data_IF_178951110528
#
_entry.id   IF_178951110528
#
_cell.length_a   1.000
_cell.length_b   1.000
_cell.length_c   1.000
_cell.angle_alpha   90.00
_cell.angle_beta   90.00
_cell.angle_gamma   90.00
#
_symmetry.space_group_name_H-M   'P 1'
#
loop_
_entity.id
_entity.type
_entity.pdbx_description
1 polymer ?
#
# COMPACT_ATOMS: atom_id res chain seq x y z
N UNK A 1 83.91 25.63 36.89
CA UNK A 1 85.39 24.74 36.85
C UNK A 1 84.24 24.06 36.41
N UNK A 2 84.69 22.87 35.73
CA UNK A 2 84.50 21.71 35.06
C UNK A 2 84.85 20.26 35.65
N UNK A 3 83.54 20.22 36.41
CA UNK A 3 83.84 18.74 36.88
C UNK A 3 84.19 17.21 35.73
N UNK A 4 85.40 17.02 35.34
CA UNK A 4 85.24 15.65 34.33
C UNK A 4 86.39 14.42 35.30
N UNK A 5 85.37 13.40 35.61
CA UNK A 5 85.88 12.45 36.29
C UNK A 5 86.03 10.86 35.01
N UNK A 6 87.30 10.28 35.29
CA UNK A 6 86.90 9.09 34.56
C UNK A 6 86.24 8.05 35.14
N UNK A 7 85.47 7.91 35.91
CA UNK A 7 84.49 7.50 36.17
C UNK A 7 83.06 8.02 36.53
N UNK A 8 81.66 7.31 36.86
CA UNK A 8 80.73 8.07 37.48
C UNK A 8 81.05 9.15 38.30
N UNK A 9 79.64 9.96 38.56
CA UNK A 9 79.78 11.11 39.91
C UNK A 9 78.50 10.47 40.33
N UNK A 10 78.91 10.13 41.82
CA UNK A 10 78.23 9.69 42.62
C UNK A 10 77.83 11.06 43.66
N UNK A 11 76.09 11.84 43.64
CA UNK A 11 75.80 12.73 44.24
C UNK A 11 74.34 11.66 45.15
N UNK A 12 74.49 12.13 46.45
CA UNK A 12 73.18 11.66 47.74
C UNK A 12 72.22 12.15 47.56
N UNK A 13 72.29 13.50 47.15
CA UNK A 13 70.91 14.38 47.07
C UNK A 13 71.23 14.91 46.35
N UNK A 14 70.10 16.48 45.58
CA UNK A 14 69.90 16.32 44.68
C UNK A 14 70.71 17.54 43.88
N UNK A 15 70.90 17.00 42.17
CA UNK A 15 71.75 17.74 41.57
C UNK A 15 70.97 18.99 40.76
N UNK A 16 71.28 20.37 41.18
CA UNK A 16 69.87 21.43 40.64
C UNK A 16 71.22 21.80 39.37
N UNK A 17 71.17 21.49 38.19
CA UNK A 17 71.39 21.76 37.09
C UNK A 17 70.92 22.71 36.06
N UNK A 18 71.25 24.19 36.38
CA UNK A 18 70.18 25.36 35.92
C UNK A 18 70.63 25.34 34.59
N UNK A 19 71.10 24.69 33.97
CA UNK A 19 71.07 24.41 31.77
C UNK A 19 71.21 23.15 31.80
N UNK A 20 71.28 23.26 29.98
CA UNK A 20 71.31 21.71 29.73
C UNK A 20 72.19 20.48 30.12
N UNK A 21 71.53 19.50 30.33
CA UNK A 21 71.98 18.09 30.84
C UNK A 21 72.29 17.41 29.12
N UNK A 22 73.61 16.98 28.85
CA UNK A 22 73.79 15.96 27.78
C UNK A 22 74.12 14.68 28.14
N UNK A 23 73.64 13.50 27.72
CA UNK A 23 74.08 12.42 28.33
C UNK A 23 74.22 11.73 26.75
N UNK A 24 75.25 10.72 26.83
CA UNK A 24 76.35 10.53 25.58
C UNK A 24 75.36 8.91 25.24
N UNK A 25 75.01 8.60 26.36
CA UNK A 25 74.72 7.10 26.02
C UNK A 25 73.34 7.08 26.92
N UNK A 26 72.89 5.79 27.74
CA UNK A 26 71.68 5.62 28.43
C UNK A 26 71.38 6.36 29.60
N UNK A 27 70.34 7.23 29.50
CA UNK A 27 69.76 7.67 31.50
C UNK A 27 68.96 6.12 31.87
N UNK A 28 69.52 6.24 32.82
CA UNK A 28 68.38 4.97 33.90
C UNK A 28 67.96 6.26 34.32
N UNK A 29 66.94 5.95 35.35
CA UNK A 29 66.26 6.01 36.06
C UNK A 29 65.38 5.31 36.97
N UNK A 30 65.69 5.16 38.22
CA UNK A 30 64.63 4.05 39.26
C UNK A 30 63.16 4.48 39.86
N UNK A 31 62.77 5.52 39.59
CA UNK A 31 61.85 6.46 40.21
C UNK A 31 61.34 7.03 38.64
N UNK A 32 60.12 7.93 39.50
CA UNK A 32 59.28 8.37 38.41
C UNK A 32 60.32 9.76 38.21
N UNK A 33 59.57 10.48 36.84
CA UNK A 33 60.90 11.45 35.74
C UNK A 33 59.57 12.32 35.39
N UNK A 34 59.47 13.31 36.60
CA UNK A 34 58.59 14.44 36.27
C UNK A 34 59.47 15.58 35.33
N UNK A 35 58.76 15.78 34.62
CA UNK A 35 58.97 17.44 33.36
C UNK A 35 58.77 18.67 33.88
N UNK A 36 59.09 19.74 34.21
CA UNK A 36 58.12 21.09 33.90
C UNK A 36 58.04 20.88 32.47
N UNK A 37 58.12 20.67 31.75
CA UNK A 37 57.34 21.05 29.95
C UNK A 37 57.38 19.60 28.99
N UNK A 38 57.17 20.03 27.91
CA UNK A 38 57.08 18.59 27.15
C UNK A 38 58.35 18.04 27.21
N UNK A 39 57.85 16.56 26.57
CA UNK A 39 58.90 15.30 26.24
C UNK A 39 58.85 15.26 24.95
N UNK A 40 59.94 15.39 24.25
CA UNK A 40 60.49 15.21 22.73
C UNK A 40 60.79 14.18 22.31
N UNK A 41 60.51 12.93 21.87
CA UNK A 41 61.43 11.74 21.63
C UNK A 41 61.19 11.40 20.16
N UNK A 42 62.92 11.01 19.70
CA UNK A 42 62.84 11.24 18.03
C UNK A 42 63.05 9.60 17.78
N UNK A 43 62.56 8.79 19.15
CA UNK A 43 62.64 7.61 18.99
C UNK A 43 61.17 6.87 19.25
N UNK A 44 61.43 5.56 19.65
CA UNK A 44 60.16 4.93 20.09
C UNK A 44 60.10 5.17 21.23
N UNK A 45 58.45 5.30 21.83
CA UNK A 45 57.99 4.73 23.19
C UNK A 45 57.54 3.98 23.77
N UNK A 46 58.21 3.27 24.63
CA UNK A 46 57.31 1.59 24.83
C UNK A 46 57.15 2.01 26.32
N UNK A 47 56.06 1.38 26.61
CA UNK A 47 55.69 1.07 28.00
C UNK A 47 54.88 0.20 28.50
N UNK A 48 56.11 -0.62 29.63
CA UNK A 48 56.01 -1.92 30.54
C UNK A 48 55.07 -2.50 31.20
N UNK A 49 54.31 -1.45 31.61
CA UNK A 49 52.63 -1.73 32.60
C UNK A 49 51.69 -2.19 31.86
N UNK A 50 51.04 -3.43 32.29
CA UNK A 50 49.90 -3.96 31.63
C UNK A 50 49.27 -4.29 32.55
N UNK A 51 48.29 -2.71 32.96
CA UNK A 51 47.24 -2.74 33.84
C UNK A 51 46.38 -2.24 32.63
N UNK A 52 45.47 -2.75 32.83
CA UNK A 52 43.91 -2.86 31.50
C UNK A 52 43.15 -1.61 32.52
N UNK A 53 42.90 -1.01 31.06
CA UNK A 53 41.60 0.13 31.58
C UNK A 53 40.35 -0.62 31.70
N UNK A 54 39.71 0.70 32.96
CA UNK A 54 38.38 0.62 33.54
C UNK A 54 37.62 1.67 33.32
N UNK A 55 38.54 2.65 33.39
CA UNK A 55 37.75 3.88 33.67
C UNK A 55 38.92 5.51 33.01
N UNK A 56 38.79 6.74 33.00
CA UNK A 56 39.54 7.76 32.41
C UNK A 56 40.77 7.94 32.96
N UNK A 57 40.41 7.58 34.58
CA UNK A 57 41.81 7.36 35.37
C UNK A 57 42.77 5.89 35.60
N UNK A 58 42.18 5.06 35.05
CA UNK A 58 43.25 3.57 35.44
C UNK A 58 43.67 3.07 34.04
N UNK A 59 45.07 2.69 33.87
CA UNK A 59 45.80 2.15 32.80
C UNK A 59 47.01 2.33 32.79
N UNK A 60 47.74 2.02 31.69
CA UNK A 60 48.75 2.20 31.82
C UNK A 60 49.88 3.06 30.53
N UNK A 61 48.72 3.58 30.43
CA UNK A 61 48.72 4.97 29.45
C UNK A 61 48.29 6.08 29.60
N UNK A 62 48.21 7.02 29.94
CA UNK A 62 46.77 8.13 30.38
C UNK A 62 47.38 9.23 29.76
N UNK A 63 46.15 10.06 29.69
CA UNK A 63 46.71 11.34 28.94
C UNK A 63 45.62 11.91 29.40
N UNK A 64 45.81 13.09 29.93
CA UNK A 64 44.56 14.45 30.30
C UNK A 64 44.12 14.92 28.94
N UNK A 65 44.82 15.11 28.22
CA UNK A 65 44.70 15.89 27.21
C UNK A 65 44.39 14.90 26.19
N UNK A 66 43.79 15.26 24.29
CA UNK A 66 43.51 14.76 23.64
C UNK A 66 44.67 13.58 23.15
N UNK A 67 44.39 12.33 22.69
CA UNK A 67 45.29 11.94 21.42
C UNK A 67 45.57 12.29 20.34
N UNK A 68 46.34 13.71 19.89
CA UNK A 68 46.62 13.68 18.37
C UNK A 68 47.32 12.61 17.44
N UNK A 69 46.85 11.60 16.46
CA UNK A 69 47.26 10.72 16.08
C UNK A 69 47.42 11.68 14.54
N UNK A 70 48.55 12.20 13.83
CA UNK A 70 48.56 12.57 12.15
C UNK A 70 48.62 11.35 11.27
N UNK A 71 48.44 10.26 12.09
CA UNK A 71 48.13 8.83 11.34
C UNK A 71 47.26 8.16 12.05
N UNK A 72 46.98 6.64 11.50
CA UNK A 72 46.31 6.02 11.71
C UNK A 72 46.60 5.27 13.57
N UNK A 73 45.38 5.20 14.28
CA UNK A 73 45.62 4.84 15.75
C UNK A 73 45.44 3.57 15.64
N UNK A 74 45.99 2.45 16.09
CA UNK A 74 45.56 1.30 16.36
C UNK A 74 45.70 1.14 17.68
N UNK A 75 44.21 0.09 18.56
CA UNK A 75 43.93 -0.45 19.62
C UNK A 75 44.20 -2.09 19.48
N UNK A 76 45.20 -2.56 20.34
CA UNK A 76 44.99 -4.00 20.62
C UNK A 76 43.50 -4.90 21.37
N UNK A 77 43.00 -3.80 21.82
CA UNK A 77 41.63 -3.91 22.27
C UNK A 77 40.15 -2.97 22.00
N UNK A 78 39.41 -2.94 22.84
CA UNK A 78 37.75 -1.67 22.61
C UNK A 78 38.30 -0.59 22.26
N UNK A 79 37.92 0.23 21.62
CA UNK A 79 37.41 1.52 21.62
C UNK A 79 36.33 1.82 22.28
N UNK A 80 36.65 1.66 23.65
CA UNK A 80 35.30 2.04 24.48
C UNK A 80 34.98 3.43 24.69
N UNK A 81 34.33 4.28 23.56
CA UNK A 81 34.05 5.18 23.78
C UNK A 81 32.71 5.75 24.99
N UNK A 82 33.74 5.88 26.06
CA UNK A 82 32.79 6.60 27.20
C UNK A 82 32.46 7.97 27.37
N UNK A 83 32.60 8.51 26.27
CA UNK A 83 32.14 10.12 25.78
C UNK A 83 31.19 9.93 25.09
N UNK A 84 30.25 10.17 25.48
CA UNK A 84 28.80 10.77 25.04
C UNK A 84 28.72 11.36 23.65
N UNK A 85 29.65 12.12 23.09
CA UNK A 85 30.12 12.57 22.12
C UNK A 85 30.79 12.15 20.57
N UNK A 86 29.92 12.78 19.64
CA UNK A 86 30.26 12.06 18.35
C UNK A 86 31.35 12.60 17.48
N UNK A 87 32.18 12.03 16.65
CA UNK A 87 33.61 11.98 16.17
C UNK A 87 33.04 12.28 14.77
N UNK A 88 34.30 12.86 14.23
CA UNK A 88 34.55 13.34 12.51
C UNK A 88 35.46 13.33 11.62
N UNK A 89 35.72 12.67 10.48
CA UNK A 89 36.56 12.01 9.97
C UNK A 89 36.30 12.89 8.69
N UNK A 90 37.63 12.62 7.89
CA UNK A 90 37.67 12.80 5.87
C UNK A 90 38.40 11.78 5.78
N UNK A 91 38.27 11.08 4.89
CA UNK A 91 38.35 10.38 3.76
C UNK A 91 38.40 9.01 4.46
N UNK A 92 38.30 7.96 3.65
CA UNK A 92 38.44 7.64 2.35
C UNK A 92 37.29 5.93 1.56
N UNK A 93 36.08 6.42 0.97
CA UNK A 93 35.23 5.20 0.37
C UNK A 93 34.74 6.38 -0.83
N UNK A 94 33.97 5.60 -2.01
CA UNK A 94 33.83 6.52 -3.05
C UNK A 94 32.86 7.52 -2.75
N UNK A 95 32.10 7.54 -1.71
CA UNK A 95 31.52 8.42 -0.82
C UNK A 95 31.57 8.58 0.48
N UNK A 96 32.17 8.15 1.52
CA UNK A 96 32.23 7.67 2.57
C UNK A 96 33.47 8.10 3.29
N UNK A 97 33.92 9.08 3.22
CA UNK A 97 33.68 10.40 4.56
C UNK A 97 33.32 10.24 5.90
N UNK A 98 33.24 9.06 6.00
CA UNK A 98 31.86 9.03 7.42
C UNK A 98 32.88 9.17 8.33
N UNK A 99 32.52 10.11 9.40
CA UNK A 99 32.81 10.79 10.80
C UNK A 99 33.16 9.29 11.73
N UNK A 100 32.76 8.03 11.86
CA UNK A 100 32.31 7.22 12.31
C UNK A 100 32.41 6.38 11.86
N UNK A 101 33.35 5.39 10.94
CA UNK A 101 33.37 4.20 10.15
C UNK A 101 33.63 2.94 11.32
N UNK A 102 33.08 1.92 11.94
CA UNK A 102 32.89 0.89 12.59
C UNK A 102 33.15 -0.07 11.53
N UNK A 103 33.44 -1.18 12.03
CA UNK A 103 33.83 -2.17 11.13
C UNK A 103 32.19 -3.39 11.00
N UNK A 104 32.02 -3.32 12.45
CA UNK A 104 30.30 -3.92 12.61
C UNK A 104 29.81 -2.66 12.32
N UNK A 105 28.28 -2.87 12.86
CA UNK A 105 27.15 -2.26 12.81
C UNK A 105 27.67 -1.26 14.27
N UNK A 106 26.72 0.15 14.64
CA UNK A 106 26.61 0.74 15.17
C UNK A 106 25.32 0.74 16.01
N UNK A 107 25.64 -0.27 17.36
CA UNK A 107 24.54 -0.42 18.41
C UNK A 107 24.04 0.59 19.19
N UNK A 108 22.76 1.39 19.18
CA UNK A 108 22.50 2.85 19.59
C UNK A 108 21.29 1.87 20.27
N UNK A 109 21.45 2.19 21.76
CA UNK A 109 20.23 1.60 22.98
C UNK A 109 18.99 2.81 22.67
N UNK A 110 19.31 3.85 22.24
CA UNK A 110 18.48 4.64 22.22
C UNK A 110 17.78 4.86 20.72
N UNK A 111 17.35 6.45 20.79
CA UNK A 111 17.17 6.98 19.40
C UNK A 111 17.83 7.57 18.81
N UNK A 112 18.18 6.82 17.01
CA UNK A 112 19.38 7.78 16.04
C UNK A 112 18.36 8.88 15.34
N UNK A 113 18.75 10.22 15.59
CA UNK A 113 18.38 11.19 14.86
C UNK A 113 19.34 11.53 13.52
N UNK A 114 19.06 11.52 12.75
CA UNK A 114 19.45 11.99 11.03
C UNK A 114 18.76 13.01 10.50
N UNK A 115 19.74 14.17 10.43
CA UNK A 115 18.74 15.23 9.98
C UNK A 115 19.18 15.58 8.32
N UNK A 116 19.50 14.71 7.57
CA UNK A 116 19.85 14.82 6.22
C UNK A 116 19.39 13.02 5.88
N UNK A 117 19.65 12.82 4.88
CA UNK A 117 19.22 11.31 3.79
C UNK A 117 19.72 10.36 4.82
N UNK A 118 19.80 9.24 5.03
CA UNK A 118 20.14 7.78 5.44
C UNK A 118 20.06 7.01 4.10
N UNK A 119 21.35 6.89 3.77
CA UNK A 119 21.70 5.74 2.54
C UNK A 119 22.10 4.31 3.77
N UNK A 120 20.85 3.63 2.99
CA UNK A 120 21.76 1.84 3.34
C UNK A 120 21.69 1.06 2.44
N UNK A 121 22.57 0.06 2.12
CA UNK A 121 23.31 -0.68 1.23
C UNK A 121 22.63 -1.55 1.38
N UNK A 122 21.26 -2.46 1.71
CA UNK A 122 20.42 -3.70 2.19
C UNK A 122 19.16 -2.97 2.67
N UNK A 123 18.70 -3.88 3.14
CA UNK A 123 17.00 -3.95 3.20
C UNK A 123 17.49 -3.61 5.38
N UNK A 124 16.78 -2.32 5.59
CA UNK A 124 16.51 -1.82 6.91
C UNK A 124 15.50 -2.62 7.67
N UNK A 125 15.78 -2.68 8.67
CA UNK A 125 14.80 -3.70 9.70
C UNK A 125 14.14 -2.83 10.94
N UNK A 126 13.71 -2.10 10.69
CA UNK A 126 12.79 -1.15 11.94
C UNK A 126 11.71 -1.76 13.06
N UNK A 127 11.97 -3.19 12.74
CA UNK A 127 11.11 -3.73 13.96
C UNK A 127 9.49 -3.72 13.92
N UNK A 128 9.04 -3.78 15.26
CA UNK A 128 7.55 -3.34 15.27
C UNK A 128 7.15 -1.84 14.87
N UNK A 129 7.86 -0.95 14.90
CA UNK A 129 8.13 0.32 15.02
C UNK A 129 7.87 0.65 14.10
N UNK A 130 6.41 1.03 13.18
CA UNK A 130 6.34 1.59 11.71
C UNK A 130 7.06 3.22 11.39
N UNK A 131 7.34 3.25 10.11
CA UNK A 131 8.13 4.37 9.95
C UNK A 131 6.94 5.47 9.64
N UNK A 132 7.22 6.32 11.12
CA UNK A 132 5.90 7.04 11.38
C UNK A 132 6.37 8.34 10.92
N UNK A 133 6.28 9.39 9.88
CA UNK A 133 5.98 10.50 9.34
C UNK A 133 6.47 10.92 8.10
N UNK A 134 5.63 11.12 7.43
CA UNK A 134 5.88 11.66 6.19
C UNK A 134 5.35 10.69 4.95
N UNK A 135 4.85 11.08 3.19
CA UNK A 135 4.99 9.84 2.69
C UNK A 135 6.36 8.87 2.33
N UNK A 136 6.22 7.44 2.58
CA UNK A 136 6.97 6.74 2.10
C UNK A 136 6.56 6.58 0.63
N UNK A 137 7.87 7.38 -0.31
CA UNK A 137 8.04 6.91 -1.48
C UNK A 137 9.07 5.73 -1.56
N UNK A 138 8.53 4.15 -2.35
CA UNK A 138 9.70 3.45 -2.64
C UNK A 138 9.57 3.39 -4.19
N UNK A 139 10.95 3.64 -4.63
CA UNK A 139 11.00 3.27 -6.27
C UNK A 139 11.01 1.79 -6.77
N UNK A 140 11.11 1.02 -5.66
CA UNK A 140 11.24 -0.12 -6.31
C UNK A 140 9.34 -1.00 -5.67
N UNK A 141 9.29 -2.10 -5.64
CA UNK A 141 8.26 -2.94 -5.04
C UNK A 141 8.33 -2.91 -3.28
N UNK A 142 6.60 -2.86 -3.16
CA UNK A 142 6.18 -2.95 -1.75
C UNK A 142 5.73 -4.16 -2.05
N UNK A 143 6.21 -5.39 -1.10
CA UNK A 143 5.99 -6.62 -0.93
C UNK A 143 5.58 -6.45 0.60
N UNK A 144 4.31 -7.66 0.94
CA UNK A 144 3.68 -6.89 2.35
C UNK A 144 3.61 -9.13 2.67
N UNK A 145 4.31 -9.54 3.56
CA UNK A 145 4.36 -10.69 4.26
C UNK A 145 2.98 -10.85 5.13
N UNK A 146 2.18 -10.32 5.31
CA UNK A 146 1.36 -10.42 6.58
C UNK A 146 0.07 -10.43 5.74
N UNK A 147 -0.22 -11.58 6.63
CA UNK A 147 -1.71 -12.76 6.31
C UNK A 147 -2.77 -12.02 7.03
N UNK A 148 -2.50 -11.07 7.95
CA UNK A 148 -3.65 -10.18 8.59
C UNK A 148 -4.93 -10.27 7.41
N UNK A 149 -6.40 -10.58 7.29
CA UNK A 149 -7.57 -10.54 6.58
C UNK A 149 -7.87 -8.97 7.40
N UNK A 150 -8.90 -8.40 6.45
CA UNK A 150 -9.49 -7.19 6.52
C UNK A 150 -10.42 -7.20 7.47
N UNK A 151 -10.60 -6.99 8.74
CA UNK A 151 -11.75 -6.92 9.79
C UNK A 151 -12.94 -6.10 8.99
N UNK A 152 -14.26 -6.26 8.76
CA UNK A 152 -15.03 -5.69 8.11
C UNK A 152 -15.50 -4.02 9.13
N UNK A 153 -14.93 -3.94 10.34
CA UNK A 153 -14.86 -2.64 10.89
C UNK A 153 -13.31 -1.53 10.40
N UNK A 154 -12.55 -2.24 9.42
CA UNK A 154 -11.73 -0.97 8.96
C UNK A 154 -10.42 -1.09 10.00
N UNK A 155 -10.54 -2.04 11.13
CA UNK A 155 -9.05 -1.70 11.92
C UNK A 155 -8.07 -2.37 12.41
N UNK A 156 -8.38 -3.46 11.16
CA UNK A 156 -7.33 -4.18 11.30
C UNK A 156 -6.90 -5.18 9.46
N UNK A 157 -6.06 -5.15 8.90
CA UNK A 157 -5.74 -5.21 7.61
C UNK A 157 -3.91 -5.64 7.74
N UNK A 158 -3.86 -6.46 6.34
CA UNK A 158 -2.29 -6.60 6.09
C UNK A 158 -1.94 -5.10 5.12
N UNK A 159 -2.58 -4.28 5.01
CA UNK A 159 -2.51 -3.29 4.41
C UNK A 159 -3.62 -1.79 4.95
N UNK A 160 -3.81 -1.06 5.47
CA UNK A 160 -4.92 -0.33 5.23
C UNK A 160 -4.48 1.28 4.52
N UNK A 161 -5.26 1.80 3.89
CA UNK A 161 -5.14 3.30 3.71
C UNK A 161 -6.12 4.48 4.24
N UNK A 162 -6.18 4.93 5.46
CA UNK A 162 -7.06 6.17 5.77
C UNK A 162 -7.31 6.97 4.62
N UNK A 163 -6.95 7.63 3.59
CA UNK A 163 -7.43 7.91 2.23
C UNK A 163 -7.34 7.21 0.92
N UNK A 164 -7.60 7.69 -0.34
CA UNK A 164 -7.76 6.72 -1.40
C UNK A 164 -6.77 5.97 -1.87
N UNK A 165 -7.06 4.91 -2.48
CA UNK A 165 -5.48 4.55 -3.59
C UNK A 165 -5.56 4.72 -4.85
N UNK A 166 -4.62 5.20 -5.38
CA UNK A 166 -4.45 5.06 -6.78
C UNK A 166 -3.71 4.11 -7.50
N UNK A 167 -4.29 3.48 -8.46
CA UNK A 167 -3.84 2.67 -9.37
C UNK A 167 -3.26 2.77 -10.88
N UNK A 168 -2.35 2.98 -11.32
CA UNK A 168 -2.19 3.62 -12.78
C UNK A 168 -2.42 2.42 -13.63
N UNK A 169 -2.76 1.15 -13.52
CA UNK A 169 -2.05 -0.29 -14.22
C UNK A 169 -3.16 -0.81 -13.21
N UNK A 170 -3.16 -2.34 -13.88
CA UNK A 170 -4.07 -3.65 -13.00
C UNK A 170 -4.04 -3.76 -11.74
N UNK A 171 -4.82 -3.88 -10.92
CA UNK A 171 -4.96 -4.63 -9.79
C UNK A 171 -5.24 -6.01 -10.51
N UNK A 172 -4.27 -6.94 -9.16
CA UNK A 172 -4.58 -8.09 -9.92
C UNK A 172 -5.16 -9.00 -8.32
N UNK A 173 -6.24 -10.05 -7.95
CA UNK A 173 -6.88 -10.20 -6.80
C UNK A 173 -6.66 -11.46 -7.04
N UNK A 174 -6.00 -12.39 -6.22
CA UNK A 174 -5.87 -13.84 -6.29
C UNK A 174 -7.50 -14.62 -5.48
N UNK A 175 -8.31 -13.52 -4.98
CA UNK A 175 -9.41 -14.11 -4.16
C UNK A 175 -10.39 -13.14 -4.29
N UNK A 176 -11.58 -13.05 -3.86
CA UNK A 176 -12.15 -11.88 -3.42
C UNK A 176 -12.49 -10.51 -3.90
N UNK A 177 -13.10 -9.81 -3.91
CA UNK A 177 -13.00 -8.39 -3.91
C UNK A 177 -14.34 -8.03 -2.92
N UNK A 178 -14.11 -7.43 -2.12
CA UNK A 178 -15.08 -7.09 -1.06
C UNK A 178 -14.94 -5.11 -1.07
N UNK A 179 -16.16 -4.48 -1.05
CA UNK A 179 -16.61 -3.53 -0.88
C UNK A 179 -17.57 -2.79 0.20
N UNK A 180 -17.39 -2.37 0.88
CA UNK A 180 -18.07 -1.84 2.21
C UNK A 180 -18.44 -0.41 2.23
N UNK A 181 -19.14 0.09 2.05
CA UNK A 181 -19.90 1.33 2.76
C UNK A 181 -20.02 1.77 4.17
N UNK A 182 -19.54 2.05 4.65
CA UNK A 182 -20.52 2.27 6.33
C UNK A 182 -21.53 2.72 6.69
N UNK A 183 -22.22 3.61 5.32
CA UNK A 183 -23.94 3.44 5.01
C UNK A 183 -24.44 3.20 3.97
N UNK A 184 -24.33 2.01 3.65
CA UNK A 184 -24.80 1.17 1.96
C UNK A 184 -26.17 2.06 1.82
N UNK A 185 -26.31 2.94 0.53
CA UNK A 185 -27.56 3.18 -0.18
C UNK A 185 -27.35 3.24 -1.18
N UNK A 186 -28.82 3.11 -1.91
CA UNK A 186 -28.79 2.51 -3.44
C UNK A 186 -28.19 4.02 -4.50
N UNK A 187 -27.44 2.78 -5.60
CA UNK A 187 -27.18 3.72 -6.99
C UNK A 187 -28.09 4.53 -7.59
N UNK A 188 -27.89 5.75 -7.73
CA UNK A 188 -28.86 6.81 -7.87
C UNK A 188 -28.44 7.44 -9.55
N UNK A 189 -27.43 6.87 -9.68
CA UNK A 189 -26.76 7.37 -11.14
C UNK A 189 -25.77 6.53 -11.59
N UNK A 190 -24.74 6.60 -12.54
CA UNK A 190 -23.32 5.94 -12.80
C UNK A 190 -22.42 6.39 -12.44
N UNK A 191 -22.90 7.45 -11.63
CA UNK A 191 -21.17 7.95 -10.29
C UNK A 191 -21.67 7.91 -8.81
N UNK A 192 -22.87 7.54 -8.44
CA UNK A 192 -23.09 7.37 -7.07
C UNK A 192 -23.39 6.09 -6.01
N UNK A 193 -22.49 5.13 -6.48
CA UNK A 193 -22.33 3.44 -6.08
C UNK A 193 -21.48 3.48 -5.68
N UNK A 194 -20.83 2.45 -5.00
CA UNK A 194 -19.67 1.71 -4.42
C UNK A 194 -18.60 1.32 -5.25
N UNK A 195 -19.40 0.99 -6.69
CA UNK A 195 -18.54 -0.02 -7.83
C UNK A 195 -19.06 1.21 -8.52
N UNK A 196 -17.74 1.53 -9.21
CA UNK A 196 -17.75 2.72 -10.65
C UNK A 196 -16.80 2.24 -11.49
N UNK A 197 -17.42 2.21 -12.55
CA UNK A 197 -16.46 2.13 -13.72
C UNK A 197 -16.73 2.83 -15.03
N UNK A 198 -15.96 4.23 -15.87
CA UNK A 198 -16.24 4.64 -16.82
C UNK A 198 -16.48 4.15 -17.87
N UNK A 199 -15.71 2.58 -18.07
CA UNK A 199 -15.32 1.61 -19.04
C UNK A 199 -16.86 0.61 -18.77
N UNK A 200 -17.13 0.01 -19.92
CA UNK A 200 -17.45 -1.20 -19.43
C UNK A 200 -17.50 -2.45 -18.52
N UNK A 201 -18.42 -2.80 -17.89
CA UNK A 201 -18.28 -4.18 -17.26
C UNK A 201 -18.10 -5.54 -17.69
N UNK A 202 -16.63 -6.36 -17.78
CA UNK A 202 -17.03 -7.94 -18.18
C UNK A 202 -16.99 -8.98 -16.85
N UNK A 203 -18.43 -9.71 -17.06
CA UNK A 203 -18.57 -10.55 -16.43
C UNK A 203 -18.75 -12.28 -17.07
N UNK A 204 -17.95 -13.18 -16.85
CA UNK A 204 -17.72 -14.39 -17.53
C UNK A 204 -18.82 -15.02 -17.10
N UNK A 205 -19.51 -15.26 -15.84
CA UNK A 205 -20.22 -16.42 -15.05
C UNK A 205 -21.56 -15.32 -14.76
N UNK A 206 -22.49 -15.97 -13.69
CA UNK A 206 -23.94 -15.35 -13.67
C UNK A 206 -23.73 -14.16 -12.84
N UNK A 207 -24.09 -12.80 -12.82
CA UNK A 207 -24.64 -11.57 -11.91
C UNK A 207 -25.71 -11.77 -11.01
N UNK A 208 -25.64 -12.12 -9.73
CA UNK A 208 -26.71 -12.08 -8.56
C UNK A 208 -27.01 -10.89 -8.15
N UNK A 209 -28.06 -9.82 -8.79
CA UNK A 209 -28.29 -8.89 -8.03
C UNK A 209 -29.24 -8.75 -7.15
N UNK A 210 -29.58 -8.58 -5.68
CA UNK A 210 -30.12 -8.65 -4.62
C UNK A 210 -31.79 -7.13 -5.02
N UNK A 211 -31.56 -6.31 -5.58
CA UNK A 211 -32.10 -5.03 -5.82
C UNK A 211 -32.44 -4.92 -6.96
N UNK A 212 -32.69 -3.61 -7.53
CA UNK A 212 -33.24 -3.32 -8.96
C UNK A 212 -32.21 -3.43 -10.01
N UNK A 213 -32.36 -4.03 -11.14
CA UNK A 213 -31.63 -3.23 -12.07
C UNK A 213 -31.98 -2.21 -12.90
N UNK A 214 -31.57 -0.95 -13.17
CA UNK A 214 -31.43 0.35 -13.74
C UNK A 214 -30.76 0.43 -15.04
N UNK A 215 -31.06 0.30 -15.98
CA UNK A 215 -30.83 0.69 -17.57
C UNK A 215 -30.72 1.86 -17.89
N UNK A 216 -30.14 2.87 -18.01
CA UNK A 216 -30.24 4.33 -18.96
C UNK A 216 -30.42 4.40 -20.01
N UNK A 217 -29.99 2.83 -20.71
CA UNK A 217 -30.26 3.05 -22.29
C UNK A 217 -31.17 1.62 -22.45
N UNK A 218 -30.67 1.34 -23.95
CA UNK A 218 -30.90 0.10 -24.31
C UNK A 218 -30.84 -1.63 -23.65
N UNK A 219 -31.20 -2.43 -23.12
CA UNK A 219 -30.32 -3.76 -22.38
C UNK A 219 -30.75 -4.84 -23.76
N UNK A 220 -29.46 -5.69 -24.13
CA UNK A 220 -29.28 -6.46 -24.81
C UNK A 220 -29.42 -8.08 -24.19
N UNK A 221 -30.45 -8.88 -24.20
CA UNK A 221 -30.19 -10.70 -23.93
C UNK A 221 -29.88 -11.12 -25.27
N UNK A 222 -29.17 -12.03 -25.17
CA UNK A 222 -28.77 -12.43 -26.47
C UNK A 222 -29.57 -13.67 -26.68
N UNK A 223 -29.81 -14.20 -26.01
CA UNK A 223 -30.34 -15.86 -25.65
C UNK A 223 -32.09 -14.91 -25.03
N UNK A 224 -32.32 -15.74 -24.75
CA UNK A 224 -33.45 -16.14 -23.05
C UNK A 224 -34.02 -15.07 -22.21
N UNK A 225 -34.79 -13.81 -21.91
CA UNK A 225 -35.30 -13.24 -21.07
C UNK A 225 -36.10 -14.39 -20.21
N UNK A 226 -35.97 -15.03 -19.04
CA UNK A 226 -36.89 -15.27 -18.19
C UNK A 226 -37.33 -14.52 -16.97
N UNK A 227 -38.78 -14.26 -17.16
CA UNK A 227 -39.51 -13.23 -16.31
C UNK A 227 -40.56 -14.05 -15.27
N UNK A 228 -40.33 -14.24 -14.26
CA UNK A 228 -41.36 -14.80 -13.31
C UNK A 228 -42.74 -13.73 -12.85
N UNK A 229 -42.42 -12.47 -12.97
CA UNK A 229 -43.13 -11.14 -12.66
C UNK A 229 -43.97 -10.94 -13.81
N UNK A 230 -44.75 -10.16 -13.77
CA UNK A 230 -45.40 -9.72 -15.20
C UNK A 230 -44.01 -8.43 -15.95
N UNK A 231 -44.31 -8.78 -17.20
CA UNK A 231 -43.69 -7.63 -18.13
C UNK A 231 -44.57 -6.52 -18.43
N UNK A 232 -44.03 -5.25 -18.01
CA UNK A 232 -44.70 -3.48 -18.73
C UNK A 232 -44.01 -3.39 -19.67
N UNK A 233 -44.45 -2.93 -21.11
CA UNK A 233 -44.09 -2.19 -21.63
C UNK A 233 -44.28 -1.30 -22.16
N UNK A 234 -43.90 0.36 -21.95
CA UNK A 234 -44.55 1.96 -22.09
C UNK A 234 -45.24 2.24 -23.62
N UNK A 235 -44.30 1.55 -24.27
CA UNK A 235 -44.75 1.77 -25.51
C UNK A 235 -45.14 0.21 -26.44
N UNK A 236 -44.22 -0.23 -27.28
CA UNK A 236 -44.19 -1.08 -28.46
C UNK A 236 -43.35 -2.57 -27.78
N UNK A 237 -44.24 -3.38 -28.06
CA UNK A 237 -43.51 -4.79 -28.16
C UNK A 237 -43.35 -5.40 -29.45
N UNK A 238 -41.97 -5.58 -29.83
CA UNK A 238 -41.88 -6.31 -31.37
C UNK A 238 -41.27 -7.40 -31.19
N UNK A 239 -42.14 -8.55 -31.91
CA UNK A 239 -42.00 -9.95 -31.90
C UNK A 239 -42.06 -10.27 -33.64
N UNK A 240 -40.59 -10.72 -33.69
CA UNK A 240 -40.41 -10.88 -35.12
C UNK A 240 -40.80 -12.84 -35.13
N UNK A 241 -41.12 -13.25 -34.53
CA UNK A 241 -41.16 -14.97 -34.30
C UNK A 241 -42.81 -14.98 -33.93
N UNK A 242 -43.10 -16.18 -33.05
CA UNK A 242 -44.64 -16.50 -32.77
C UNK A 242 -44.73 -15.46 -31.31
N UNK A 243 -46.01 -14.81 -31.06
CA UNK A 243 -46.03 -14.40 -29.63
C UNK A 243 -46.90 -15.68 -29.21
N UNK A 244 -46.66 -16.67 -28.30
CA UNK A 244 -47.24 -17.77 -27.52
C UNK A 244 -47.86 -16.90 -26.28
N UNK A 245 -49.21 -17.13 -25.81
CA UNK A 245 -49.88 -16.68 -24.77
C UNK A 245 -50.71 -17.76 -24.20
N UNK A 246 -50.01 -18.56 -23.26
CA UNK A 246 -50.33 -19.88 -22.46
C UNK A 246 -51.37 -19.61 -21.59
N UNK A 247 -51.53 -17.93 -20.98
CA UNK A 247 -53.33 -17.66 -19.97
C UNK A 247 -54.35 -18.64 -20.50
N UNK A 248 -54.87 -19.41 -20.35
CA UNK A 248 -56.04 -20.00 -20.67
C UNK A 248 -57.46 -19.30 -19.82
N UNK A 249 -57.44 -17.92 -19.61
CA UNK A 249 -58.48 -17.28 -18.93
C UNK A 249 -59.43 -16.77 -20.02
N UNK A 250 -60.50 -17.31 -19.98
CA UNK A 250 -62.32 -17.04 -20.82
C UNK A 250 -62.28 -15.80 -21.45
N UNK A 251 -62.14 -15.10 -21.91
CA UNK A 251 -62.81 -13.52 -22.21
C UNK A 251 -64.31 -13.17 -21.42
N UNK A 252 -64.34 -12.02 -20.46
CA UNK A 252 -65.60 -11.64 -20.14
C UNK A 252 -66.39 -11.28 -20.97
N UNK A 253 -67.75 -11.56 -20.62
CA UNK A 253 -69.15 -11.14 -21.44
C UNK A 253 -69.19 -9.50 -21.48
N UNK A 254 -68.33 -8.62 -21.11
CA UNK A 254 -68.09 -7.22 -21.11
C UNK A 254 -66.95 -6.80 -22.21
N UNK A 255 -65.96 -7.88 -22.58
CA UNK A 255 -64.81 -7.66 -23.24
C UNK A 255 -63.96 -6.86 -22.51
N UNK A 256 -64.06 -6.45 -21.39
CA UNK A 256 -62.91 -5.14 -20.77
C UNK A 256 -62.54 -6.17 -19.68
N UNK A 257 -63.01 -6.56 -18.62
CA UNK A 257 -62.41 -7.08 -17.25
C UNK A 257 -61.78 -8.46 -17.38
N UNK A 258 -61.25 -9.28 -17.98
CA UNK A 258 -60.75 -10.29 -18.59
C UNK A 258 -61.07 -11.15 -19.64
N UNK A 259 -59.45 -11.49 -19.64
CA UNK A 259 -59.60 -12.21 -21.03
C UNK A 259 -57.61 -12.99 -20.88
N UNK A 260 -57.19 -13.82 -21.60
CA UNK A 260 -55.52 -14.03 -21.47
C UNK A 260 -54.88 -13.45 -22.75
N UNK A 261 -56.03 -12.50 -23.17
CA UNK A 261 -55.36 -11.04 -23.98
C UNK A 261 -56.34 -10.19 -24.22
N UNK A 262 -56.25 -8.93 -23.61
CA UNK A 262 -57.08 -7.79 -23.55
C UNK A 262 -56.77 -6.74 -24.04
N UNK A 263 -57.30 -6.08 -25.51
CA UNK A 263 -56.89 -5.06 -25.91
C UNK A 263 -57.88 -3.89 -25.88
N UNK A 264 -57.29 -3.07 -25.63
CA UNK A 264 -58.27 -1.90 -25.04
C UNK A 264 -58.67 -0.78 -26.93
N UNK A 265 -57.81 -1.05 -27.61
CA UNK A 265 -57.63 -0.48 -28.93
C UNK A 265 -58.20 -1.38 -30.07
N UNK A 266 -58.05 -0.84 -31.67
CA UNK A 266 -58.43 -2.23 -32.39
C UNK A 266 -56.89 -3.12 -32.68
N UNK A 267 -57.57 -4.33 -33.15
CA UNK A 267 -55.99 -5.51 -33.04
C UNK A 267 -55.98 -5.51 -34.58
N UNK A 268 -55.23 -5.31 -35.29
CA UNK A 268 -54.87 -5.14 -36.59
C UNK A 268 -54.35 -6.98 -36.77
N UNK A 269 -54.85 -7.36 -37.75
CA UNK A 269 -54.41 -8.45 -38.50
C UNK A 269 -53.92 -8.54 -40.31
N UNK A 270 -52.73 -8.78 -40.45
CA UNK A 270 -52.45 -8.21 -41.90
C UNK A 270 -52.87 -9.56 -42.51
N UNK A 271 -53.00 -10.81 -42.21
CA UNK A 271 -53.43 -11.96 -42.78
C UNK A 271 -54.69 -12.78 -41.93
N UNK A 272 -54.80 -14.08 -42.15
CA UNK A 272 -56.31 -14.57 -41.66
C UNK A 272 -56.18 -14.60 -40.10
N UNK A 273 -56.81 -13.80 -39.54
CA UNK A 273 -57.26 -14.86 -37.97
C UNK A 273 -57.84 -16.05 -37.98
N UNK A 274 -57.24 -17.07 -37.34
CA UNK A 274 -57.96 -18.25 -37.17
C UNK A 274 -58.12 -18.62 -35.69
N UNK A 275 -59.71 -18.99 -35.62
CA UNK A 275 -60.14 -19.12 -34.49
C UNK A 275 -60.83 -20.74 -34.15
N UNK A 276 -60.57 -21.96 -33.57
CA UNK A 276 -60.63 -23.27 -33.21
C UNK A 276 -62.21 -23.27 -32.57
N UNK A 277 -62.58 -22.39 -31.98
CA UNK A 277 -63.80 -22.62 -31.02
C UNK A 277 -64.45 -21.59 -31.46
N UNK A 278 -65.56 -20.65 -30.73
CA UNK A 278 -66.99 -19.49 -31.47
C UNK A 278 -65.80 -18.26 -31.57
N UNK A 279 -66.40 -17.19 -32.05
CA UNK A 279 -66.17 -16.21 -32.31
C UNK A 279 -66.97 -15.63 -31.89
N UNK A 280 -67.25 -14.34 -30.69
CA UNK A 280 -68.33 -13.67 -30.23
C UNK A 280 -68.33 -12.25 -30.65
N UNK A 281 -69.18 -11.34 -31.25
CA UNK A 281 -69.19 -10.20 -31.39
C UNK A 281 -70.00 -9.48 -30.28
N UNK A 282 -70.03 -8.60 -29.27
CA UNK A 282 -70.71 -7.78 -28.71
C UNK A 282 -71.32 -6.48 -28.30
N UNK A 283 -71.00 -5.62 -29.61
CA UNK A 283 -71.43 -4.76 -29.94
C UNK A 283 -72.68 -4.90 -30.20
N UNK A 284 -73.37 -3.06 -29.64
CA UNK A 284 -74.79 -2.86 -30.02
C UNK A 284 -75.27 -1.93 -31.17
N UNK A 285 -74.51 -2.04 -31.86
CA UNK A 285 -74.45 -0.58 -33.62
C UNK A 285 -75.13 -1.85 -34.06
N UNK A 286 -76.26 -1.72 -34.39
CA UNK A 286 -77.49 -2.14 -35.77
C UNK A 286 -76.53 -1.99 -36.81
N UNK A 287 -76.90 -2.61 -37.53
CA UNK A 287 -76.15 -2.75 -38.75
C UNK A 287 -76.85 -1.75 -39.67
N UNK A 288 -76.14 -0.18 -40.02
CA UNK A 288 -77.45 0.85 -40.39
C UNK A 288 -76.11 0.89 -42.30
N UNK A 289 -75.12 1.06 -42.03
CA UNK A 289 -74.15 0.79 -42.99
C UNK A 289 -72.57 -0.05 -42.79
N UNK A 290 -72.01 -0.18 -43.94
CA UNK A 290 -71.19 -1.35 -44.23
C UNK A 290 -69.90 -0.50 -43.02
N UNK A 291 -69.72 1.01 -42.85
CA UNK A 291 -69.38 1.60 -41.54
C UNK A 291 -69.92 1.79 -40.27
N UNK A 292 -71.32 1.29 -40.10
CA UNK A 292 -71.88 1.32 -38.91
C UNK A 292 -72.44 -0.34 -38.54
N UNK A 293 -71.68 -1.21 -38.11
CA UNK A 293 -72.32 -2.50 -38.06
C UNK A 293 -70.96 -3.45 -36.84
N UNK A 294 -71.15 -3.90 -35.99
CA UNK A 294 -70.24 -4.96 -35.13
C UNK A 294 -69.96 -5.92 -36.08
N UNK A 295 -70.13 -6.13 -37.24
CA UNK A 295 -69.38 -6.72 -38.10
C UNK A 295 -69.69 -6.75 -39.24
N UNK A 296 -68.57 -6.32 -39.86
CA UNK A 296 -68.53 -5.72 -41.57
C UNK A 296 -67.95 -6.85 -42.67
N UNK A 297 -68.52 -7.87 -43.00
CA UNK A 297 -67.46 -8.21 -44.82
C UNK A 297 -67.88 -7.99 -45.90
N UNK A 298 -66.36 -7.98 -46.33
CA UNK A 298 -66.39 -7.37 -47.91
C UNK A 298 -66.73 -8.32 -48.82
N UNK A 299 -66.51 -9.72 -48.48
CA UNK A 299 -66.65 -10.55 -49.06
C UNK A 299 -67.15 -11.12 -49.23
N UNK A 300 -67.78 -12.63 -49.98
CA UNK A 300 -68.57 -13.87 -49.61
C UNK A 300 -67.99 -14.64 -48.03
N UNK A 301 -69.15 -14.66 -47.21
CA UNK A 301 -69.25 -15.72 -46.26
C UNK A 301 -69.37 -16.95 -46.61
N UNK A 302 -68.26 -18.13 -46.23
CA UNK A 302 -68.71 -19.50 -46.58
C UNK A 302 -69.57 -20.01 -45.15
N UNK A 303 -70.46 -20.06 -45.08
CA UNK A 303 -70.97 -20.95 -44.22
C UNK A 303 -71.08 -22.20 -44.20
N UNK A 304 -70.48 -23.38 -43.83
CA UNK A 304 -70.78 -24.71 -43.69
C UNK A 304 -71.62 -25.38 -42.53
N UNK A 305 -72.51 -26.04 -42.88
CA UNK A 305 -73.02 -26.98 -41.62
C UNK A 305 -72.78 -28.20 -41.51
#
# INVERSE_FOLDING_TARGET
GSVTTAGGLGVLLDVYIGGTTNIATDLAVTGDVTTGGGVGVGGIVTITDTTATSSVDTGSFITDGGIGCALGMTMGGNLDITATTAATNPGDVPNGDGSLTTAGGVGIAGDVFIGGDITVDGTPNFGSQGISGADMTLSGTLSVGSTTVAAADGTSAAVEFAGGLAVQKNIWVGSTIEIEEGTPTDSTSTTTGSFVTNGGAGIALDTYIGGNINVAASATVGTTLAVTGAVTASSTVGVTGVLTVSDSTTASADGTTSAATLVAGGVGVGDNLVVVNGVSVLGSTGATSTTAADLTVAGGVGIVE
#
